data_IF_336478540579
#
_entry.id   IF_336478540579
#
_cell.length_a   1.000
_cell.length_b   1.000
_cell.length_c   1.000
_cell.angle_alpha   90.00
_cell.angle_beta   90.00
_cell.angle_gamma   90.00
#
_symmetry.space_group_name_H-M   'P 1'
#
loop_
_entity.id
_entity.type
_entity.pdbx_description
1 polymer ?
#
# COMPACT_ATOMS: atom_id res chain seq x y z
N UNK A 1 -0.38 -22.38 -7.62
CA UNK A 1 0.76 -22.80 -8.34
C UNK A 1 1.77 -22.06 -7.39
N UNK A 2 2.89 -23.62 -7.33
CA UNK A 2 4.02 -22.94 -6.71
C UNK A 2 5.01 -21.85 -7.66
N UNK A 3 5.57 -21.04 -6.68
CA UNK A 3 6.42 -19.62 -7.50
C UNK A 3 7.19 -20.74 -9.08
N UNK A 4 7.78 -21.60 -8.37
CA UNK A 4 8.68 -22.51 -9.46
C UNK A 4 8.08 -22.61 -10.64
N UNK A 5 6.72 -22.68 -10.22
CA UNK A 5 5.52 -23.29 -11.73
C UNK A 5 5.31 -22.20 -12.95
N UNK A 6 5.82 -21.04 -12.48
CA UNK A 6 5.21 -19.92 -12.47
C UNK A 6 6.06 -19.51 -14.04
N UNK A 7 5.90 -18.80 -15.11
CA UNK A 7 6.33 -18.47 -16.18
C UNK A 7 8.20 -17.67 -15.67
N UNK A 8 9.32 -18.27 -16.55
CA UNK A 8 10.45 -17.23 -16.27
C UNK A 8 10.73 -15.91 -16.01
N UNK A 9 9.48 -15.43 -17.08
CA UNK A 9 9.50 -13.82 -16.97
C UNK A 9 8.70 -13.25 -15.58
N UNK A 10 7.54 -14.07 -15.16
CA UNK A 10 6.82 -13.73 -14.26
C UNK A 10 7.77 -13.80 -12.90
N UNK A 11 8.34 -14.96 -12.95
CA UNK A 11 9.26 -14.97 -11.44
C UNK A 11 10.48 -14.12 -11.64
N UNK A 12 11.03 -13.77 -12.55
CA UNK A 12 12.41 -12.57 -12.67
C UNK A 12 11.55 -11.43 -12.50
N UNK A 13 10.38 -11.20 -12.96
CA UNK A 13 9.84 -9.34 -12.45
C UNK A 13 9.44 -9.97 -10.81
N UNK A 14 8.63 -10.69 -10.42
CA UNK A 14 8.30 -10.96 -8.50
C UNK A 14 10.17 -10.72 -7.84
N UNK A 15 11.00 -11.33 -8.69
CA UNK A 15 12.26 -10.92 -7.41
C UNK A 15 12.98 -9.84 -7.74
N UNK A 16 12.86 -9.36 -8.52
CA UNK A 16 12.99 -7.45 -9.27
C UNK A 16 12.60 -6.70 -8.41
N UNK A 17 11.70 -6.53 -7.98
CA UNK A 17 11.05 -6.13 -7.04
C UNK A 17 9.55 -5.40 -7.54
N UNK A 18 8.05 -5.88 -7.39
CA UNK A 18 7.02 -5.54 -7.95
C UNK A 18 6.18 -4.65 -6.72
N UNK A 19 6.14 -4.00 -6.51
CA UNK A 19 5.18 -3.22 -5.33
C UNK A 19 3.52 -3.30 -5.93
N UNK A 20 3.35 -3.59 -6.99
CA UNK A 20 1.89 -4.30 -6.68
C UNK A 20 1.15 -5.44 -7.77
N UNK A 21 0.18 -6.43 -6.89
CA UNK A 21 0.24 -7.92 -7.54
C UNK A 21 -1.57 -7.36 -7.98
N UNK A 22 -2.20 -8.26 -8.64
CA UNK A 22 -3.14 -8.14 -9.26
C UNK A 22 -4.10 -9.53 -9.49
N UNK A 23 -4.63 -10.17 -9.01
CA UNK A 23 -5.64 -11.57 -9.71
C UNK A 23 -7.02 -11.48 -9.37
N UNK A 24 -7.69 -12.41 -10.08
CA UNK A 24 -9.12 -12.76 -10.57
C UNK A 24 -9.30 -14.39 -10.24
N UNK A 25 -7.76 -15.11 -9.89
CA UNK A 25 -7.87 -16.55 -9.51
C UNK A 25 -8.66 -16.74 -8.19
N UNK A 26 -9.67 -17.33 -7.52
CA UNK A 26 -10.13 -17.76 -6.60
C UNK A 26 -8.65 -19.12 -6.04
N UNK A 27 -9.00 -18.66 -5.07
CA UNK A 27 -8.18 -19.63 -4.19
C UNK A 27 -6.22 -19.88 -4.12
N UNK A 28 -6.16 -18.15 -4.95
CA UNK A 28 -5.27 -17.86 -5.09
C UNK A 28 -4.76 -16.84 -3.73
N UNK A 29 -3.66 -16.94 -2.73
CA UNK A 29 -3.26 -15.82 -2.27
C UNK A 29 -2.19 -15.05 -2.77
N UNK A 30 -2.56 -13.96 -2.66
CA UNK A 30 -1.12 -12.16 -3.44
C UNK A 30 -0.94 -11.68 -1.98
N UNK A 31 0.32 -10.84 -1.79
CA UNK A 31 0.19 -10.20 -0.75
C UNK A 31 1.52 -9.48 -0.98
N UNK A 32 1.88 -8.48 -0.12
CA UNK A 32 2.90 -7.92 -0.12
C UNK A 32 3.83 -8.07 1.61
N UNK A 33 4.94 -8.01 1.72
CA UNK A 33 5.91 -8.40 2.58
C UNK A 33 6.21 -6.56 3.16
N UNK A 34 6.07 -6.31 4.47
CA UNK A 34 6.22 -4.78 5.08
C UNK A 34 6.77 -5.22 6.34
N UNK A 35 7.59 -3.64 6.49
CA UNK A 35 7.21 -3.24 8.05
C UNK A 35 8.03 -1.34 7.69
N UNK A 36 6.70 -0.78 8.57
CA UNK A 36 6.39 0.43 8.64
C UNK A 36 5.66 0.62 7.24
N UNK A 37 6.41 0.11 5.87
CA UNK A 37 5.44 0.57 4.59
C UNK A 37 3.97 -0.26 4.40
N UNK A 38 3.10 0.81 4.01
CA UNK A 38 1.44 1.13 3.83
C UNK A 38 1.49 -0.79 3.00
N UNK A 39 0.74 -1.51 3.05
CA UNK A 39 0.21 -2.70 2.58
C UNK A 39 -1.39 -1.91 2.06
N UNK A 40 -1.76 -1.62 0.59
CA UNK A 40 -3.46 -1.66 0.82
C UNK A 40 -3.32 -2.99 -0.16
N UNK A 41 -4.84 -3.07 0.14
CA UNK A 41 -5.41 -4.66 0.01
C UNK A 41 -6.46 -4.10 -1.29
N UNK A 42 -7.00 -4.59 -2.01
CA UNK A 42 -7.97 -3.72 -2.39
C UNK A 42 -9.24 -5.11 -3.32
N UNK A 43 -10.23 -4.74 -3.40
CA UNK A 43 -11.85 -6.03 -3.75
C UNK A 43 -12.41 -5.29 -4.34
N UNK A 44 -12.62 -5.92 -5.48
CA UNK A 44 -13.69 -5.74 -7.02
C UNK A 44 -14.63 -7.61 -6.58
N UNK A 45 -15.84 -6.53 -5.90
CA UNK A 45 -16.99 -8.16 -5.40
C UNK A 45 -17.46 -8.46 -6.87
N UNK A 46 -17.69 -7.52 -8.13
CA UNK A 46 -18.62 -7.66 -8.98
C UNK A 46 -17.57 -8.26 -10.16
N UNK A 47 -16.19 -8.45 -10.11
CA UNK A 47 -15.55 -8.81 -11.09
C UNK A 47 -14.63 -10.31 -10.48
N UNK A 48 -14.77 -10.26 -8.84
CA UNK A 48 -14.00 -11.16 -8.19
C UNK A 48 -12.03 -10.72 -8.59
N UNK A 49 -12.06 -9.69 -8.23
CA UNK A 49 -10.46 -9.61 -8.62
C UNK A 49 -10.18 -8.64 -7.26
N UNK A 50 -9.01 -9.25 -7.46
CA UNK A 50 -7.83 -8.66 -6.12
C UNK A 50 -7.14 -8.12 -6.31
N UNK A 51 -6.51 -6.66 -5.36
CA UNK A 51 -4.79 -6.47 -5.36
C UNK A 51 -3.72 -6.58 -4.40
N UNK A 52 -2.74 -6.82 -4.17
CA UNK A 52 -2.24 -6.42 -3.31
C UNK A 52 -0.98 -5.06 -3.49
N UNK A 53 -1.23 -4.09 -2.57
CA UNK A 53 -0.02 -2.99 -2.75
C UNK A 53 0.75 -2.65 -1.82
N UNK A 54 2.07 -2.45 -1.93
CA UNK A 54 3.33 -2.49 -1.16
C UNK A 54 3.35 -0.70 -1.50
N UNK A 55 2.61 0.19 -0.12
CA UNK A 55 3.04 1.66 -0.91
C UNK A 55 3.76 2.07 0.23
N UNK A 56 5.23 1.95 -0.16
CA UNK A 56 6.47 2.95 0.52
C UNK A 56 5.95 4.41 0.48
N UNK A 57 7.59 5.19 0.94
CA UNK A 57 7.28 6.34 0.81
C UNK A 57 7.06 6.68 -0.97
N UNK A 58 8.16 5.99 -1.58
CA UNK A 58 8.34 6.11 -3.10
C UNK A 58 7.31 5.61 -3.96
N UNK A 59 6.74 4.91 -3.69
CA UNK A 59 5.35 3.81 -4.13
C UNK A 59 4.18 4.82 -3.40
N UNK A 60 4.02 5.78 -2.63
CA UNK A 60 3.16 6.75 -2.42
C UNK A 60 3.33 8.16 -2.70
N UNK A 61 4.75 8.46 -2.95
CA UNK A 61 5.06 9.01 -3.83
C UNK A 61 4.97 9.47 -5.38
N UNK A 62 5.21 8.08 -5.90
CA UNK A 62 4.53 7.59 -7.50
C UNK A 62 3.05 7.27 -7.77
N UNK A 63 2.07 7.40 -6.36
CA UNK A 63 0.59 7.27 -6.44
C UNK A 63 0.58 5.58 -7.00
N UNK A 64 1.04 5.17 -5.97
CA UNK A 64 0.98 3.74 -7.06
C UNK A 64 -0.60 3.07 -5.86
N UNK A 65 -1.13 3.63 -5.08
CA UNK A 65 -2.69 3.08 -5.01
C UNK A 65 -3.36 3.60 -5.65
N UNK A 66 -3.21 4.55 -6.55
CA UNK A 66 -4.53 5.24 -7.61
C UNK A 66 -4.09 4.29 -8.90
N UNK A 67 -2.68 4.08 -8.96
CA UNK A 67 -2.64 2.87 -10.22
C UNK A 67 -3.01 1.75 -10.02
N UNK A 68 -2.92 1.44 -9.39
CA UNK A 68 -3.55 -0.07 -8.38
C UNK A 68 -5.29 0.19 -9.12
N UNK A 69 -5.91 0.76 -8.70
CA UNK A 69 -7.10 0.68 -8.90
C UNK A 69 -7.61 1.33 -10.63
N UNK A 70 -6.53 2.40 -11.18
CA UNK A 70 -6.48 2.52 -12.49
C UNK A 70 -6.06 1.13 -13.35
N UNK A 71 -4.98 0.28 -12.90
CA UNK A 71 -5.39 -0.64 -13.43
C UNK A 71 -5.97 -2.18 -13.50
N UNK A 72 -7.00 -2.43 -11.72
CA UNK A 72 -7.83 -2.92 -12.01
C UNK A 72 -9.01 -2.66 -12.98
N UNK A 73 -9.81 -1.52 -12.92
CA UNK A 73 -10.31 -0.78 -13.98
C UNK A 73 -9.75 -1.15 -15.63
N UNK A 74 -8.47 -1.59 -16.10
CA UNK A 74 -7.74 -1.82 -17.13
C UNK A 74 -8.33 -3.41 -17.75
N UNK A 75 -7.54 -3.93 -16.51
CA UNK A 75 -7.84 -5.46 -16.75
C UNK A 75 -9.10 -6.15 -16.28
N UNK A 76 -9.78 -5.89 -15.45
CA UNK A 76 -10.77 -6.61 -15.10
C UNK A 76 -12.22 -5.89 -15.01
N UNK A 77 -11.95 -4.80 -15.89
CA UNK A 77 -13.26 -3.93 -15.77
C UNK A 77 -13.90 -3.01 -14.56
N UNK A 78 -13.34 -3.51 -13.20
CA UNK A 78 -13.52 -2.99 -12.19
C UNK A 78 -13.89 -1.72 -12.20
N UNK A 79 -15.22 -1.13 -11.48
CA UNK A 79 -16.23 0.48 -11.44
C UNK A 79 -15.21 0.89 -10.09
N UNK A 80 -14.46 1.64 -10.07
CA UNK A 80 -13.71 2.02 -8.46
C UNK A 80 -15.04 2.66 -7.71
N UNK A 81 -15.80 3.06 -7.82
CA UNK A 81 -17.08 3.63 -6.96
C UNK A 81 -17.67 2.33 -6.39
N UNK A 82 -17.19 0.69 -6.68
CA UNK A 82 -17.70 -0.10 -5.76
C UNK A 82 -16.27 -1.38 -5.59
N UNK A 83 -15.56 -0.73 -5.67
CA UNK A 83 -13.68 -1.02 -5.09
C UNK A 83 -13.81 -0.85 -3.76
N UNK A 84 -13.77 -1.82 -2.78
CA UNK A 84 -13.21 -1.72 -1.29
C UNK A 84 -11.89 -1.75 -1.35
N UNK A 85 -11.19 -0.81 -0.53
CA UNK A 85 -9.99 -0.74 0.34
C UNK A 85 -9.95 -1.36 1.89
N UNK A 86 -8.56 -1.87 2.01
CA UNK A 86 -7.96 -1.74 3.09
C UNK A 86 -6.75 -1.28 3.39
N UNK A 87 -6.19 0.15 4.28
CA UNK A 87 -5.11 0.36 4.63
C UNK A 87 -4.60 -0.37 5.83
N UNK A 88 -3.72 -1.44 5.39
CA UNK A 88 -3.42 -1.83 6.97
C UNK A 88 -2.34 -1.17 7.59
N UNK A 89 -1.83 -2.34 8.85
CA UNK A 89 -0.84 -2.26 9.55
C UNK A 89 0.24 -1.36 8.74
N UNK A 90 1.03 -0.21 9.56
CA UNK A 90 1.81 0.56 9.19
C UNK A 90 2.49 2.05 10.26
N UNK A 91 3.68 2.62 9.34
CA UNK A 91 3.72 3.57 10.63
C UNK A 91 2.98 5.03 10.40
N UNK A 92 3.12 5.47 11.45
CA UNK A 92 1.87 6.64 11.91
C UNK A 92 2.81 8.21 11.51
N UNK A 93 2.23 9.08 11.28
CA UNK A 93 2.68 10.72 10.76
C UNK A 93 3.57 10.86 12.09
N UNK A 94 3.62 10.41 13.68
CA UNK A 94 4.18 10.72 14.46
C UNK A 94 5.78 10.05 14.46
N UNK A 95 5.99 9.32 14.01
CA UNK A 95 6.72 8.39 14.04
C UNK A 95 7.52 8.28 12.41
N UNK A 96 7.24 8.51 11.50
CA UNK A 96 7.70 8.79 10.27
C UNK A 96 8.05 9.85 10.09
N UNK A 97 9.55 10.39 10.55
CA UNK A 97 10.51 11.71 10.28
C UNK A 97 11.07 11.81 8.64
N UNK A 98 11.25 12.61 8.47
CA UNK A 98 11.80 12.60 6.72
C UNK A 98 12.71 13.77 6.75
N UNK A 99 13.52 13.59 6.06
CA UNK A 99 14.28 14.73 5.52
C UNK A 99 13.62 16.03 4.70
N UNK A 100 14.26 17.39 4.56
CA UNK A 100 13.33 17.90 3.63
C UNK A 100 13.51 17.54 2.17
N UNK A 101 14.48 17.20 1.50
CA UNK A 101 14.14 16.59 0.41
C UNK A 101 13.22 15.86 -0.02
N UNK A 102 12.53 14.70 1.05
CA UNK A 102 11.74 14.05 0.93
C UNK A 102 10.50 14.89 1.13
N UNK A 103 10.38 15.44 1.71
CA UNK A 103 8.68 17.07 1.74
C UNK A 103 8.89 17.45 0.60
N UNK A 104 10.49 17.73 0.01
CA UNK A 104 10.12 18.83 -0.99
C UNK A 104 9.55 18.24 -2.32
N UNK A 105 9.79 16.31 -2.35
CA UNK A 105 9.53 15.83 -3.47
C UNK A 105 7.84 15.73 -3.46
N UNK A 106 7.60 15.39 -2.50
CA UNK A 106 5.97 15.34 -2.05
C UNK A 106 5.50 16.20 -2.58
N UNK A 107 5.74 17.63 -1.98
CA UNK A 107 5.35 18.98 -2.40
C UNK A 107 4.90 19.28 -4.52
N UNK A 108 6.04 19.08 -4.46
CA UNK A 108 6.84 18.98 -6.22
C UNK A 108 5.51 17.82 -7.12
N UNK A 109 5.25 17.54 -6.50
CA UNK A 109 4.52 16.25 -6.95
C UNK A 109 3.05 16.67 -6.69
N UNK A 110 2.88 17.49 -6.28
CA UNK A 110 1.19 18.49 -6.26
C UNK A 110 0.74 17.85 -4.71
N UNK A 111 1.48 17.30 -3.61
CA UNK A 111 0.00 16.86 -2.35
C UNK A 111 0.04 18.16 -1.48
N UNK A 112 -1.05 17.98 -1.19
CA UNK A 112 -1.45 19.23 -0.35
C UNK A 112 -0.67 18.60 1.02
N UNK A 113 0.11 19.46 1.28
CA UNK A 113 1.57 19.29 2.31
C UNK A 113 0.38 18.99 3.87
N UNK A 114 0.13 21.09 3.92
CA UNK A 114 -1.19 20.92 5.17
C UNK A 114 -1.84 19.73 5.38
N UNK A 115 -1.80 18.81 4.68
CA UNK A 115 -3.22 17.62 5.08
C UNK A 115 -1.93 16.33 5.42
N UNK A 116 -1.08 16.05 4.74
CA UNK A 116 -0.46 15.01 4.99
C UNK A 116 1.37 15.05 5.68
N UNK A 117 1.30 16.31 6.18
CA UNK A 117 2.68 16.92 7.04
C UNK A 117 2.70 17.26 7.81
N UNK A 118 3.46 16.90 8.98
CA UNK A 118 3.45 17.50 10.37
C UNK A 118 4.88 18.06 10.74
N UNK A 119 5.31 19.38 11.24
CA UNK A 119 6.26 19.75 11.30
C UNK A 119 6.83 19.82 13.09
N UNK A 120 7.79 19.13 13.32
CA UNK A 120 8.12 18.99 14.45
C UNK A 120 9.62 19.43 14.39
N UNK A 121 10.55 19.01 15.39
CA UNK A 121 12.37 19.43 14.71
C UNK A 121 12.16 19.15 13.48
N UNK A 122 12.02 17.80 12.72
CA UNK A 122 12.00 17.29 11.48
C UNK A 122 10.46 17.36 10.63
N UNK A 123 10.31 16.93 9.55
CA UNK A 123 9.43 17.19 8.53
C UNK A 123 8.84 15.29 8.86
N UNK A 124 7.57 15.32 9.06
CA UNK A 124 6.75 13.85 9.19
C UNK A 124 5.75 13.67 8.09
N UNK A 125 5.47 12.78 7.65
CA UNK A 125 4.72 12.52 6.77
C UNK A 125 4.00 11.25 6.79
N UNK A 126 2.19 11.81 6.59
CA UNK A 126 1.23 10.82 6.82
C UNK A 126 1.14 10.20 5.59
N UNK A 127 2.12 8.74 5.05
CA UNK A 127 1.75 8.40 4.43
C UNK A 127 0.42 7.59 4.25
N UNK A 128 -0.02 7.28 4.96
CA UNK A 128 -1.59 6.11 5.50
C UNK A 128 -2.53 7.27 4.55
N UNK A 129 -2.82 9.00 5.04
CA UNK A 129 -3.44 10.07 4.22
C UNK A 129 -2.70 10.00 3.05
N UNK A 130 -1.62 9.83 2.69
CA UNK A 130 -1.63 9.79 1.10
C UNK A 130 -1.94 8.90 -0.01
N UNK A 131 -2.14 7.87 0.81
CA UNK A 131 -2.56 6.86 0.06
C UNK A 131 -4.19 6.64 -0.06
N UNK A 132 -4.40 6.94 1.33
CA UNK A 132 -6.49 7.49 1.45
C UNK A 132 -6.81 8.30 0.42
N UNK A 133 -6.30 9.67 -0.07
CA UNK A 133 -6.41 10.94 -0.82
C UNK A 133 -6.48 9.72 -2.07
N UNK A 134 -4.94 9.26 -2.35
CA UNK A 134 -5.20 8.27 -4.00
C UNK A 134 -5.98 7.62 -4.46
N UNK A 135 -6.22 6.83 -3.33
CA UNK A 135 -7.99 6.26 -3.15
C UNK A 135 -8.95 6.72 -3.78
N UNK A 136 -9.25 7.98 -2.61
CA UNK A 136 -10.19 8.64 -3.34
C UNK A 136 -10.49 9.35 -4.75
N UNK A 137 -9.45 9.95 -4.94
CA UNK A 137 -9.19 10.75 -6.43
C UNK A 137 -8.91 9.84 -7.36
N UNK A 138 -8.73 8.13 -7.25
CA UNK A 138 -9.16 7.09 -8.20
C UNK A 138 -10.61 7.06 -8.02
N UNK A 139 -11.32 7.15 -7.13
CA UNK A 139 -13.40 7.11 -7.79
C UNK A 139 -13.75 6.56 -6.47
N UNK A 140 -12.74 5.72 -5.47
CA UNK A 140 -13.50 4.95 -4.24
C UNK A 140 -14.21 5.88 -3.29
N UNK A 141 -15.11 5.47 -2.97
CA UNK A 141 -16.15 6.29 -2.43
C UNK A 141 -15.87 5.93 -1.06
N UNK A 142 -15.61 6.80 0.17
CA UNK A 142 -15.25 6.58 1.20
C UNK A 142 -15.94 5.62 2.74
N UNK A 143 -17.09 5.43 2.37
CA UNK A 143 -17.55 4.29 2.88
C UNK A 143 -16.77 2.78 2.51
N UNK A 144 -16.32 3.03 1.04
CA UNK A 144 -15.81 1.96 1.35
C UNK A 144 -13.72 1.51 1.02
N UNK A 145 -13.46 2.73 2.16
CA UNK A 145 -12.17 2.94 2.72
C UNK A 145 -11.80 2.69 3.70
N UNK A 146 -11.55 1.47 4.29
CA UNK A 146 -10.94 1.84 5.59
C UNK A 146 -9.86 1.30 6.00
N UNK A 147 -9.11 1.64 7.23
CA UNK A 147 -8.11 2.26 7.77
C UNK A 147 -7.63 1.18 9.39
N UNK A 148 -6.86 0.29 8.95
CA UNK A 148 -6.72 -0.30 10.28
C UNK A 148 -5.68 0.81 11.40
N UNK A 149 -6.30 1.06 12.24
CA UNK A 149 -5.80 1.83 13.74
C UNK A 149 -4.54 1.37 14.71
N UNK A 150 -3.91 0.68 13.85
CA UNK A 150 -2.54 0.22 14.10
C UNK A 150 -1.24 0.18 13.57
N UNK A 151 -0.39 0.61 14.72
CA UNK A 151 0.90 1.63 13.95
C UNK A 151 2.43 0.44 14.12
N UNK A 152 2.70 0.25 13.60
CA UNK A 152 3.92 -0.68 13.70
C UNK A 152 5.34 0.04 14.70
N UNK A 153 5.40 1.03 14.53
CA UNK A 153 6.43 1.22 15.45
C UNK A 153 6.05 1.31 16.94
N UNK A 154 4.88 1.66 16.92
CA UNK A 154 4.20 2.17 18.44
C UNK A 154 3.86 0.51 19.22
N UNK A 155 3.35 -0.16 18.29
CA UNK A 155 2.71 -1.94 18.61
C UNK A 155 4.32 -2.84 18.14
N UNK A 156 4.86 -2.42 18.20
CA UNK A 156 6.86 -3.29 17.72
C UNK A 156 6.82 -4.35 18.32
N UNK A 157 6.01 -4.64 19.75
CA UNK A 157 6.65 -6.08 20.57
C UNK A 157 5.62 -7.72 19.65
N UNK A 158 4.57 -6.76 18.73
CA UNK A 158 3.53 -7.29 18.41
C UNK A 158 4.09 -7.27 16.81
N UNK A 159 4.11 -6.40 16.06
CA UNK A 159 4.77 -5.90 14.85
C UNK A 159 6.08 -5.33 14.45
N UNK A 160 6.42 -6.34 13.02
CA UNK A 160 7.85 -5.55 12.78
C UNK A 160 8.13 -3.90 12.42
N UNK A 161 8.94 -3.74 13.08
CA UNK A 161 9.20 -2.14 12.27
C UNK A 161 10.40 -1.65 12.26
N UNK A 162 10.98 -1.41 10.76
CA UNK A 162 12.36 -1.49 10.05
C UNK A 162 12.83 0.21 10.87
N UNK A 163 11.73 1.12 11.17
CA UNK A 163 11.99 2.17 11.99
C UNK A 163 12.93 2.17 13.18
N UNK A 164 11.92 0.92 13.65
CA UNK A 164 12.37 1.11 15.32
C UNK A 164 14.05 -0.27 15.59
N UNK A 165 13.86 -1.51 14.75
CA UNK A 165 14.92 -2.39 14.72
C UNK A 165 15.62 -2.64 13.74
N UNK A 166 15.83 -1.37 12.71
CA UNK A 166 16.58 -1.65 11.76
C UNK A 166 17.19 -2.42 10.87
N UNK A 167 17.99 -3.45 10.23
CA UNK A 167 18.07 -4.25 9.68
C UNK A 167 18.16 -5.51 10.19
N UNK A 168 17.84 -5.59 11.09
CA UNK A 168 16.94 -6.95 12.04
C UNK A 168 15.43 -6.88 12.31
N UNK A 169 14.95 -6.00 12.00
CA UNK A 169 13.25 -6.03 11.06
C UNK A 169 13.30 -7.50 10.63
N UNK A 170 12.57 -7.86 10.62
CA UNK A 170 11.26 -9.21 9.99
C UNK A 170 10.36 -8.37 9.09
N UNK A 171 9.67 -9.27 8.44
CA UNK A 171 8.86 -8.64 7.58
C UNK A 171 7.20 -8.86 8.10
N UNK A 172 6.05 -8.42 7.83
CA UNK A 172 4.61 -8.55 7.99
C UNK A 172 4.30 -8.80 7.00
N UNK A 173 3.98 -10.05 6.88
CA UNK A 173 2.80 -10.27 5.27
C UNK A 173 1.33 -9.79 5.35
N UNK A 174 0.95 -9.40 4.59
CA UNK A 174 -0.19 -8.79 4.20
C UNK A 174 -1.24 -9.36 3.04
N UNK A 175 -2.05 -10.38 2.74
CA UNK A 175 -2.51 -10.96 1.85
C UNK A 175 -4.18 -10.85 1.70
N UNK A 176 -4.05 -11.16 0.46
CA UNK A 176 -5.51 -11.35 0.02
C UNK A 176 -6.08 -12.27 -0.92
N UNK A 177 -6.84 -13.03 -0.94
CA UNK A 177 -7.71 -14.14 -1.54
C UNK A 177 -9.08 -14.34 -1.74
N UNK A 178 -9.51 -14.69 -2.91
CA UNK A 178 -10.66 -14.86 -3.41
C UNK A 178 -11.11 -15.84 -2.87
N UNK A 179 -12.12 -16.25 -1.95
CA UNK A 179 -12.83 -17.97 -1.78
C UNK A 179 -13.27 -18.63 -2.88
N UNK A 180 -13.41 -20.09 -2.86
CA UNK A 180 -14.19 -20.45 -3.75
C UNK A 180 -15.25 -20.43 -3.42
#
# INVERSE_FOLDING_TARGET
>A
REFFDMPENIRKMLLEGVDCVLTDIKGLCIGVSTADCIPVLLYDDEHHAVAAVHAGWRGSLNRIAHRAVVEMCNVYKSNPSRIKAVIETKIYVENFEVGDEVYQQFQTVGFNMPLISRKYEKWHINLPECNHIQLREAGLKEENIMMSGICTFSCSEDYFSARKLGQHSGRIFSGIMISE
#
